data_IF_848921732732
#
_entry.id   IF_848921732732
#
_cell.length_a   1.000
_cell.length_b   1.000
_cell.length_c   1.000
_cell.angle_alpha   90.00
_cell.angle_beta   90.00
_cell.angle_gamma   90.00
#
_symmetry.space_group_name_H-M   'P 1'
#
loop_
_entity.id
_entity.type
_entity.pdbx_description
1 polymer ?
#
# COMPACT_ATOMS: atom_id res chain seq x y z
N UNK A 1 -10.03 -10.92 18.46
CA UNK A 1 -8.88 -11.46 17.90
C UNK A 1 -7.57 -10.52 17.25
N UNK A 2 -6.66 -10.83 17.01
CA UNK A 2 -5.77 -9.42 16.71
C UNK A 2 -5.78 -8.92 15.08
N UNK A 3 -6.20 -7.41 15.19
CA UNK A 3 -6.18 -6.93 13.75
C UNK A 3 -5.14 -6.17 13.17
N UNK A 4 -4.29 -7.03 13.46
CA UNK A 4 -3.10 -6.93 12.81
C UNK A 4 -2.83 -6.84 11.70
N UNK A 5 -3.56 -8.04 10.41
CA UNK A 5 -3.78 -8.02 9.02
C UNK A 5 -4.03 -6.93 8.35
N UNK A 6 -5.28 -6.28 9.37
CA UNK A 6 -6.11 -4.86 8.62
C UNK A 6 -4.76 -3.38 9.06
N UNK A 7 -4.57 -3.34 10.31
CA UNK A 7 -3.33 -2.60 10.35
C UNK A 7 -2.61 -2.77 9.77
N UNK A 8 -1.28 -3.43 9.74
CA UNK A 8 -0.67 -3.66 8.87
C UNK A 8 -0.82 -3.16 6.97
N UNK A 9 -2.15 -3.38 6.57
CA UNK A 9 -2.42 -3.73 4.93
C UNK A 9 -3.05 -2.20 5.18
N UNK A 10 -3.30 -1.18 6.38
CA UNK A 10 -3.91 0.34 6.19
C UNK A 10 -2.60 1.08 6.23
N UNK A 11 -1.25 0.60 6.82
CA UNK A 11 -0.30 1.04 6.94
C UNK A 11 0.68 0.83 5.47
N UNK A 12 0.63 -0.16 5.28
CA UNK A 12 1.09 -0.69 3.60
C UNK A 12 0.14 0.53 2.92
N UNK A 13 -0.74 0.34 2.76
CA UNK A 13 -1.55 1.87 2.17
C UNK A 13 -1.91 2.88 1.85
N UNK A 14 -0.93 3.52 3.19
CA UNK A 14 -0.19 4.61 3.57
C UNK A 14 0.93 5.13 3.14
N UNK A 15 1.83 3.93 3.18
CA UNK A 15 3.07 4.22 2.35
C UNK A 15 2.98 3.79 1.05
N UNK A 16 2.17 3.33 0.17
CA UNK A 16 1.98 3.05 -1.31
C UNK A 16 1.32 4.53 -1.31
N UNK A 17 0.92 5.54 -0.94
CA UNK A 17 0.53 6.91 -1.25
C UNK A 17 1.05 7.42 -0.70
N UNK A 18 2.32 8.11 0.20
CA UNK A 18 3.33 8.46 0.21
C UNK A 18 4.19 8.20 -0.73
N UNK A 19 4.43 6.83 -1.59
CA UNK A 19 5.28 6.82 -2.59
C UNK A 19 4.70 8.08 -3.97
N UNK A 20 3.54 7.33 -4.09
CA UNK A 20 3.02 8.22 -5.33
C UNK A 20 2.88 9.70 -5.08
N UNK A 21 2.94 10.40 -3.89
CA UNK A 21 2.99 11.72 -3.73
C UNK A 21 4.28 12.00 -4.13
N UNK A 22 5.59 11.69 -3.18
CA UNK A 22 6.63 11.89 -3.85
C UNK A 22 7.31 11.45 -4.74
N UNK A 23 6.28 10.92 -5.50
CA UNK A 23 7.31 10.37 -6.94
C UNK A 23 6.80 11.53 -7.51
N UNK A 24 5.28 12.16 -7.60
CA UNK A 24 4.88 13.20 -8.42
C UNK A 24 5.61 14.49 -7.88
N UNK A 25 6.12 14.84 -6.88
CA UNK A 25 6.85 15.97 -6.36
C UNK A 25 8.44 15.96 -6.50
N UNK A 26 8.33 14.36 -7.65
CA UNK A 26 10.19 14.30 -7.73
C UNK A 26 10.92 14.26 -6.47
N UNK A 27 10.08 14.00 -5.49
CA UNK A 27 11.10 13.44 -4.30
C UNK A 27 11.95 11.98 -3.82
N UNK A 28 12.76 11.62 -4.63
CA UNK A 28 13.55 10.42 -4.52
C UNK A 28 13.74 10.15 -3.22
N UNK A 29 14.10 10.79 -2.53
CA UNK A 29 14.53 10.84 -0.61
C UNK A 29 13.14 10.20 -0.17
N UNK A 30 11.54 11.11 0.02
CA UNK A 30 10.79 10.12 0.61
C UNK A 30 10.40 9.12 -0.29
N UNK A 31 10.27 8.90 -1.64
CA UNK A 31 10.03 7.43 -2.43
C UNK A 31 10.74 6.58 -1.74
N UNK A 32 11.57 6.66 -1.98
CA UNK A 32 12.91 5.13 -1.33
C UNK A 32 12.64 5.42 -0.16
N UNK A 33 12.13 6.06 1.00
CA UNK A 33 11.98 5.78 2.48
C UNK A 33 10.54 5.20 2.73
N UNK A 34 9.27 5.65 1.72
CA UNK A 34 8.38 5.12 2.00
C UNK A 34 8.14 4.10 1.58
N UNK A 35 9.05 3.34 0.12
CA UNK A 35 8.78 2.11 -0.16
C UNK A 35 9.75 1.47 0.77
N UNK A 36 10.83 1.74 1.03
CA UNK A 36 11.26 0.95 2.32
C UNK A 36 10.40 0.67 3.46
N UNK A 37 9.76 1.37 3.82
CA UNK A 37 8.42 1.01 5.00
C UNK A 37 7.39 0.42 4.63
N UNK A 38 7.07 0.74 3.07
CA UNK A 38 6.20 -0.58 2.55
C UNK A 38 6.44 -2.04 2.46
N UNK A 39 7.36 -1.77 1.95
CA UNK A 39 8.25 -3.54 1.78
C UNK A 39 8.71 -3.88 3.00
N UNK A 40 9.01 -3.50 4.46
CA UNK A 40 8.67 -3.97 5.61
C UNK A 40 7.29 -4.70 5.64
N UNK A 41 6.39 -3.28 5.77
CA UNK A 41 5.12 -3.66 6.30
C UNK A 41 4.65 -4.82 5.48
N UNK A 42 4.67 -5.68 4.22
CA UNK A 42 4.83 -6.35 3.00
C UNK A 42 5.01 -7.85 3.93
N UNK A 43 5.98 -7.69 4.31
CA UNK A 43 6.99 -8.86 5.32
C UNK A 43 6.27 -9.29 6.63
N UNK A 44 6.10 -7.86 7.27
CA UNK A 44 4.66 -8.20 8.31
C UNK A 44 3.67 -9.07 7.95
N UNK A 45 3.04 -8.70 6.82
CA UNK A 45 1.52 -9.39 6.23
C UNK A 45 1.82 -10.38 6.34
N UNK A 46 2.57 -10.81 5.12
CA UNK A 46 3.15 -12.29 4.96
C UNK A 46 3.68 -13.07 6.28
N UNK A 47 3.51 -12.71 7.38
CA UNK A 47 3.61 -13.49 8.69
C UNK A 47 2.31 -13.40 9.63
N UNK A 48 0.89 -13.19 8.38
CA UNK A 48 -0.16 -12.47 9.45
C UNK A 48 -0.98 -14.05 8.64
N UNK A 49 -1.45 -14.60 9.13
CA UNK A 49 -2.54 -15.93 8.78
C UNK A 49 -3.85 -15.26 7.80
N UNK A 50 -3.31 -14.44 6.71
CA UNK A 50 -4.42 -13.81 5.89
C UNK A 50 -3.31 -13.73 4.38
N UNK A 51 -3.18 -14.50 3.72
CA UNK A 51 -2.99 -14.36 2.27
C UNK A 51 -3.40 -13.21 1.24
N UNK A 52 -4.70 -13.40 1.45
CA UNK A 52 -5.47 -11.96 0.60
C UNK A 52 -5.00 -10.64 0.87
N UNK A 53 -4.32 -10.42 1.85
CA UNK A 53 -3.82 -9.12 2.89
C UNK A 53 -2.44 -8.94 1.76
N UNK A 54 -1.79 -10.08 2.25
CA UNK A 54 -0.49 -9.79 1.61
C UNK A 54 -0.47 -9.79 0.02
N UNK A 55 -1.44 -10.36 -0.39
CA UNK A 55 -1.43 -10.40 -2.13
C UNK A 55 -2.01 -8.99 -2.92
N UNK A 56 -2.99 -8.74 -1.86
CA UNK A 56 -3.55 -7.63 -2.62
C UNK A 56 -2.29 -6.31 -2.40
N UNK A 57 -1.63 -6.47 -0.99
CA UNK A 57 -0.01 -5.61 -0.76
C UNK A 57 0.88 -5.63 -2.31
N UNK A 58 1.33 -6.83 -2.39
CA UNK A 58 1.64 -6.64 -3.50
C UNK A 58 1.12 -6.39 -4.59
N UNK A 59 -0.19 -6.37 -5.09
CA UNK A 59 -1.04 -5.73 -6.40
C UNK A 59 -0.58 -4.10 -6.22
N UNK A 60 -0.80 -3.39 -5.09
CA UNK A 60 -0.89 -2.35 -4.63
C UNK A 60 0.56 -1.79 -5.10
N UNK A 61 1.86 -2.79 -4.92
CA UNK A 61 3.04 -2.65 -5.38
C UNK A 61 3.18 -2.29 -6.49
N UNK A 62 3.00 -3.19 -7.47
CA UNK A 62 2.62 -3.12 -8.89
C UNK A 62 1.98 -2.00 -9.37
N UNK A 63 0.80 -1.89 -8.89
CA UNK A 63 0.06 -0.77 -9.14
C UNK A 63 0.77 0.95 -9.51
N UNK A 64 1.00 0.94 -8.04
CA UNK A 64 2.06 1.78 -7.95
C UNK A 64 3.51 2.14 -8.97
N UNK A 65 3.77 1.19 -9.16
CA UNK A 65 5.13 1.20 -10.23
C UNK A 65 4.71 1.34 -11.39
N UNK A 66 3.82 0.45 -12.37
CA UNK A 66 2.75 1.24 -13.63
C UNK A 66 2.25 2.38 -13.64
N UNK A 67 1.66 2.94 -12.69
CA UNK A 67 1.14 4.24 -12.37
C UNK A 67 2.66 5.36 -12.48
N UNK A 68 3.90 4.95 -11.99
CA UNK A 68 5.19 5.52 -11.91
C UNK A 68 5.78 5.90 -13.45
N UNK A 69 5.50 4.58 -14.04
CA UNK A 69 6.08 4.42 -15.63
C UNK A 69 5.12 4.71 -16.50
N UNK A 70 3.93 4.88 -16.16
CA UNK A 70 2.91 5.27 -17.14
C UNK A 70 2.26 6.84 -17.15
N UNK A 71 2.93 7.26 -16.00
CA UNK A 71 2.86 9.28 -15.37
C UNK A 71 1.31 9.50 -15.22
N UNK A 72 0.58 8.28 -14.78
CA UNK A 72 -0.52 8.17 -14.19
C UNK A 72 -0.89 8.56 -12.62
N UNK A 73 0.22 9.01 -11.58
CA UNK A 73 0.17 9.04 -10.52
C UNK A 73 -0.75 9.87 -10.28
N UNK A 74 -1.38 10.80 -10.56
CA UNK A 74 -2.51 11.49 -10.23
C UNK A 74 -4.07 10.87 -10.10
N UNK A 75 -4.24 10.06 -11.10
CA UNK A 75 -5.40 9.37 -10.93
C UNK A 75 -5.25 7.80 -10.22
N UNK A 76 -4.00 7.68 -10.55
CA UNK A 76 -3.79 6.45 -8.71
C UNK A 76 -4.18 6.97 -7.67
N UNK A 77 -3.55 7.97 -7.13
CA UNK A 77 -3.50 8.74 -5.89
C UNK A 77 -5.00 8.97 -5.68
N UNK A 78 -6.24 9.80 -6.55
CA UNK A 78 -7.49 9.43 -5.92
C UNK A 78 -8.07 8.03 -6.34
N UNK A 79 -7.63 6.85 -6.72
CA UNK A 79 -8.66 5.69 -7.12
C UNK A 79 -8.32 4.53 -5.88
N UNK A 80 -6.94 4.65 -5.28
CA UNK A 80 -6.24 3.78 -4.33
C UNK A 80 -6.88 4.04 -2.96
N UNK A 81 -7.15 5.01 -2.80
CA UNK A 81 -7.99 4.80 -1.04
C UNK A 81 -9.30 4.31 -1.12
N UNK A 82 -10.05 4.03 -2.83
CA UNK A 82 -11.47 3.02 -2.73
C UNK A 82 -10.95 1.97 -2.87
N UNK A 83 -9.96 1.66 -2.86
CA UNK A 83 -9.23 -0.03 -2.47
C UNK A 83 -8.93 0.19 -0.80
N UNK A 84 -7.85 0.87 -0.44
CA UNK A 84 -7.51 0.42 0.57
C UNK A 84 -8.68 0.11 1.70
N UNK A 85 -9.38 1.46 1.53
CA UNK A 85 -10.24 1.23 3.14
C UNK A 85 -11.39 0.44 2.83
N UNK A 86 -12.31 -0.24 1.90
CA UNK A 86 -13.18 -1.11 1.74
C UNK A 86 -12.09 -2.52 2.11
N UNK A 87 -11.16 -2.65 1.74
CA UNK A 87 -9.91 -3.94 2.12
C UNK A 87 -9.57 -3.86 3.88
N UNK A 88 -9.71 -2.74 4.34
CA UNK A 88 -8.57 -3.09 5.49
C UNK A 88 -10.01 -3.07 6.56
N UNK A 89 -11.30 -3.05 6.04
CA UNK A 89 -12.33 -3.11 6.78
C UNK A 89 -12.89 -4.65 7.10
N UNK A 90 -12.50 -5.25 5.40
CA UNK A 90 -12.84 -6.72 5.05
C UNK A 90 -11.84 -7.94 6.42
N UNK A 91 -10.61 -7.41 6.52
CA UNK A 91 -9.45 -7.88 7.44
C UNK A 91 -9.51 -7.79 8.94
N UNK A 92 -10.29 -6.46 9.09
CA UNK A 92 -10.70 -6.52 10.67
C UNK A 92 -12.16 -7.78 10.92
N UNK A 93 -11.47 -8.10 12.34
CA UNK A 93 -12.62 -9.11 12.78
C UNK A 93 -14.07 -8.77 12.73
N UNK A 94 -14.90 -9.60 12.91
CA UNK A 94 -16.46 -9.03 12.86
C UNK A 94 -16.84 -9.19 14.07
#
# INVERSE_FOLDING_TARGET
>A
MSNRAAFYFANLGADVMRCALAAQSKNDKEYLASLDRAFRTLHLLAKEQRPEALEEGLLLLRALEHARTMGTLRTFIDQVNLVIEPFSARLAPS
#
